data_IF_411778553622
#
_entry.id   IF_411778553622
#
_cell.length_a   1.000
_cell.length_b   1.000
_cell.length_c   1.000
_cell.angle_alpha   90.00
_cell.angle_beta   90.00
_cell.angle_gamma   90.00
#
_symmetry.space_group_name_H-M   'P 1'
#
loop_
_entity.id
_entity.type
_entity.pdbx_description
1 polymer ?
#
# COMPACT_ATOMS: atom_id res chain seq x y z
N UNK A 1 1.82 5.12 -59.66
CA UNK A 1 1.28 4.87 -58.28
C UNK A 1 2.29 5.06 -57.12
N UNK A 2 3.26 4.31 -57.36
CA UNK A 2 4.58 3.94 -56.14
C UNK A 2 5.82 4.84 -56.13
N UNK A 3 5.75 5.75 -57.34
CA UNK A 3 6.80 6.99 -57.61
C UNK A 3 6.09 8.40 -56.70
N UNK A 4 4.96 8.43 -56.66
CA UNK A 4 3.97 9.88 -55.95
C UNK A 4 4.04 9.78 -54.50
N UNK A 5 3.82 8.48 -54.10
CA UNK A 5 3.82 7.81 -52.68
C UNK A 5 5.76 7.80 -51.88
N UNK A 6 6.42 7.52 -52.66
CA UNK A 6 7.93 7.69 -52.68
C UNK A 6 8.30 9.42 -52.32
N UNK A 7 7.91 9.62 -53.38
CA UNK A 7 7.92 11.63 -53.24
C UNK A 7 7.38 12.23 -52.10
N UNK A 8 6.30 12.09 -51.75
CA UNK A 8 5.57 12.58 -50.13
C UNK A 8 6.16 12.09 -49.16
N UNK A 9 6.77 10.19 -49.25
CA UNK A 9 7.01 10.38 -48.03
C UNK A 9 8.54 11.43 -47.46
N UNK A 10 9.48 11.06 -48.71
CA UNK A 10 10.69 12.11 -49.09
C UNK A 10 10.55 13.44 -48.51
N UNK A 11 8.89 14.17 -49.30
CA UNK A 11 8.92 15.30 -48.79
C UNK A 11 8.23 15.73 -47.30
N UNK A 12 7.99 14.69 -47.00
CA UNK A 12 7.28 14.55 -45.60
C UNK A 12 8.74 14.68 -44.29
N UNK A 13 9.78 13.66 -45.08
CA UNK A 13 10.63 13.68 -44.12
C UNK A 13 12.11 15.18 -44.34
N UNK A 14 11.46 15.95 -44.79
CA UNK A 14 12.33 17.54 -44.93
C UNK A 14 13.11 17.66 -44.17
N UNK A 15 14.18 18.75 -43.67
CA UNK A 15 15.24 18.97 -42.83
C UNK A 15 14.68 19.55 -41.85
N UNK A 16 13.32 20.08 -42.26
CA UNK A 16 12.57 21.09 -41.11
C UNK A 16 11.57 20.63 -40.62
N UNK A 17 10.79 19.09 -41.21
CA UNK A 17 10.04 18.17 -40.54
C UNK A 17 10.60 17.44 -39.55
N UNK A 18 12.15 17.11 -39.90
CA UNK A 18 13.15 16.42 -38.95
C UNK A 18 13.10 17.11 -37.82
N UNK A 19 13.65 18.59 -37.92
CA UNK A 19 13.92 19.07 -36.89
C UNK A 19 11.93 19.38 -35.65
N UNK A 20 11.17 19.52 -36.35
CA UNK A 20 10.04 19.71 -35.50
C UNK A 20 9.57 18.40 -34.53
N UNK A 21 9.80 17.27 -35.46
CA UNK A 21 10.02 15.70 -34.69
C UNK A 21 10.81 15.82 -33.68
N UNK A 22 11.70 15.87 -33.68
CA UNK A 22 12.95 16.37 -32.37
C UNK A 22 12.74 16.77 -31.73
N UNK A 23 12.45 17.90 -31.78
CA UNK A 23 12.27 19.18 -30.81
C UNK A 23 10.73 18.36 -29.68
N UNK A 24 9.92 17.89 -30.69
CA UNK A 24 8.31 17.12 -29.91
C UNK A 24 8.72 16.32 -29.19
N UNK A 25 9.22 15.36 -29.29
CA UNK A 25 9.96 14.12 -28.84
C UNK A 25 11.19 14.73 -27.48
N UNK A 26 11.61 15.42 -27.86
CA UNK A 26 12.66 16.17 -26.59
C UNK A 26 11.47 16.68 -25.51
N UNK A 27 10.37 17.70 -26.20
CA UNK A 27 9.47 18.25 -24.89
C UNK A 27 8.92 17.04 -24.58
N UNK A 28 8.31 16.22 -25.07
CA UNK A 28 7.23 14.72 -24.71
C UNK A 28 8.59 14.73 -23.54
N UNK A 29 9.90 14.00 -23.45
CA UNK A 29 10.51 13.40 -22.86
C UNK A 29 10.79 13.72 -21.52
N UNK A 30 11.31 15.37 -21.76
CA UNK A 30 11.13 16.05 -20.59
C UNK A 30 9.84 16.76 -19.88
N UNK A 31 8.56 16.45 -20.60
CA UNK A 31 7.39 16.28 -20.01
C UNK A 31 6.97 15.05 -18.65
N UNK A 32 7.83 14.11 -19.27
CA UNK A 32 7.84 12.64 -18.64
C UNK A 32 8.57 12.53 -17.43
N UNK A 33 9.35 14.01 -17.65
CA UNK A 33 10.28 13.21 -15.99
C UNK A 33 9.82 12.99 -14.92
N UNK A 34 9.93 12.68 -13.86
CA UNK A 34 9.39 12.48 -12.49
C UNK A 34 9.90 13.25 -11.98
N UNK A 35 8.82 13.76 -11.00
CA UNK A 35 9.02 14.60 -9.47
C UNK A 35 8.79 14.16 -9.09
N UNK A 36 9.08 14.97 -7.71
CA UNK A 36 8.94 14.49 -6.21
C UNK A 36 7.72 15.15 -5.30
N UNK A 37 6.81 14.45 -6.24
CA UNK A 37 5.42 14.36 -5.48
C UNK A 37 4.75 12.88 -5.83
N UNK A 38 4.01 12.93 -5.43
CA UNK A 38 2.31 12.10 -5.38
C UNK A 38 1.62 13.16 -6.21
N UNK A 39 0.46 12.50 -7.09
CA UNK A 39 -0.21 13.96 -7.86
C UNK A 39 -1.81 12.58 -7.83
N UNK A 40 -2.70 13.21 -6.87
CA UNK A 40 -3.97 12.62 -6.32
C UNK A 40 -5.06 13.05 -7.66
N UNK A 41 -5.28 12.42 -7.95
CA UNK A 41 -6.32 13.03 -9.45
C UNK A 41 -7.81 11.97 -9.66
N UNK A 42 -9.10 12.71 -9.67
CA UNK A 42 -10.42 12.22 -9.75
C UNK A 42 -10.09 10.96 -10.00
N UNK A 43 -10.95 9.86 -9.16
CA UNK A 43 -11.26 8.80 -10.00
C UNK A 43 -12.85 8.70 -10.33
N UNK A 44 -13.41 7.89 -9.69
CA UNK A 44 -15.08 7.61 -9.89
C UNK A 44 -15.50 6.72 -8.95
N UNK A 45 -16.84 6.56 -9.59
CA UNK A 45 -17.77 5.71 -8.85
C UNK A 45 -17.52 4.34 -9.40
N UNK A 46 -17.55 3.31 -7.57
CA UNK A 46 -17.53 1.90 -8.32
C UNK A 46 -18.89 1.46 -7.29
N UNK A 47 -19.21 0.60 -7.80
CA UNK A 47 -20.82 -0.23 -7.38
C UNK A 47 -20.18 -1.75 -6.45
N UNK A 48 -20.24 -0.90 -5.41
CA UNK A 48 -20.47 -2.17 -4.57
C UNK A 48 -21.14 -3.45 -4.68
N UNK A 49 -22.35 -3.35 -4.74
CA UNK A 49 -23.19 -4.30 -4.89
C UNK A 49 -22.73 -5.16 -5.85
N UNK A 50 -21.80 -4.82 -7.02
CA UNK A 50 -21.44 -6.06 -7.85
C UNK A 50 -20.25 -6.82 -7.42
N UNK A 51 -19.11 -5.87 -6.81
CA UNK A 51 -18.13 -6.00 -6.20
C UNK A 51 -17.91 -7.02 -4.77
N UNK A 52 -19.03 -6.86 -3.80
CA UNK A 52 -19.43 -7.47 -2.34
C UNK A 52 -20.55 -8.52 -3.07
N UNK A 53 -20.47 -9.77 -2.84
CA UNK A 53 -21.32 -10.88 -2.97
C UNK A 53 -22.09 -11.37 -1.40
N UNK A 54 -23.06 -11.35 -1.02
CA UNK A 54 -23.33 -12.24 0.68
C UNK A 54 -23.90 -13.49 0.10
N UNK A 55 -23.95 -15.20 0.25
CA UNK A 55 -24.59 -15.86 0.22
C UNK A 55 -26.21 -16.09 0.50
N UNK A 56 -27.39 -15.96 -0.11
CA UNK A 56 -28.53 -15.37 0.50
C UNK A 56 -29.07 -14.31 0.27
N UNK A 57 -28.21 -13.29 -0.34
CA UNK A 57 -28.49 -11.48 0.01
C UNK A 57 -30.10 -11.81 0.01
N UNK A 58 -31.08 -11.12 0.12
CA UNK A 58 -31.98 -10.47 0.04
C UNK A 58 -31.97 -9.21 -0.94
N UNK A 59 -33.06 -9.91 -1.63
CA UNK A 59 -33.33 -8.52 -2.40
C UNK A 59 -33.08 -7.00 -2.30
N UNK A 60 -32.26 -6.41 -2.71
CA UNK A 60 -31.84 -4.64 -2.20
C UNK A 60 -33.00 -3.71 -3.08
N UNK A 61 -33.33 -2.80 -2.06
CA UNK A 61 -33.50 -1.31 -3.09
C UNK A 61 -32.79 -0.19 -2.84
N UNK A 62 -31.83 -0.02 -3.83
CA UNK A 62 -30.97 0.97 -4.11
C UNK A 62 -29.56 0.35 -4.56
N UNK A 63 -28.30 1.53 -4.12
CA UNK A 63 -27.22 0.91 -4.83
C UNK A 63 -26.53 1.26 -3.70
N UNK A 64 -25.76 0.50 -3.56
CA UNK A 64 -24.75 1.25 -2.33
C UNK A 64 -22.78 1.81 -3.58
N UNK A 65 -22.71 2.92 -3.99
CA UNK A 65 -21.58 3.17 -4.31
C UNK A 65 -20.39 3.87 -3.87
N UNK A 66 -19.07 3.29 -3.72
CA UNK A 66 -17.75 4.00 -3.53
C UNK A 66 -17.46 5.14 -4.39
N UNK A 67 -16.99 6.21 -3.86
CA UNK A 67 -16.22 7.28 -4.31
C UNK A 67 -14.85 6.62 -4.22
N UNK A 68 -13.58 6.71 -5.25
CA UNK A 68 -12.34 6.92 -5.15
C UNK A 68 -11.54 7.80 -6.43
N UNK A 69 -10.37 8.11 -5.87
CA UNK A 69 -9.55 8.97 -6.67
C UNK A 69 -7.97 7.99 -7.16
N UNK A 70 -7.31 8.38 -8.15
CA UNK A 70 -6.28 7.92 -9.01
C UNK A 70 -5.17 8.37 -7.86
N UNK A 71 -4.13 7.58 -7.29
CA UNK A 71 -2.97 8.37 -6.68
C UNK A 71 -1.47 7.58 -7.86
N UNK A 72 -1.27 8.81 -7.97
CA UNK A 72 0.51 8.62 -9.20
C UNK A 72 1.69 9.22 -8.88
N UNK A 73 2.43 8.46 -9.32
CA UNK A 73 3.76 9.21 -9.31
C UNK A 73 4.18 10.18 -10.12
N UNK A 74 4.25 11.79 -10.07
CA UNK A 74 4.17 12.40 -10.93
C UNK A 74 4.83 12.70 -11.62
N UNK A 75 5.11 13.76 -12.44
CA UNK A 75 6.03 14.02 -13.76
C UNK A 75 5.86 15.42 -13.80
N UNK A 76 6.81 16.00 -14.75
CA UNK A 76 6.35 17.41 -15.03
C UNK A 76 5.34 17.75 -15.99
N UNK A 77 4.29 16.88 -16.39
CA UNK A 77 2.97 17.64 -17.11
C UNK A 77 1.89 17.48 -15.88
N UNK A 78 2.01 16.73 -15.21
CA UNK A 78 0.75 16.12 -14.03
C UNK A 78 1.07 17.38 -12.84
N UNK A 79 2.14 17.48 -12.62
CA UNK A 79 2.60 18.48 -11.86
C UNK A 79 2.43 19.89 -12.36
N UNK A 80 2.59 20.05 -13.77
CA UNK A 80 1.91 21.51 -14.24
C UNK A 80 0.19 21.48 -14.36
N UNK A 81 -0.60 20.53 -14.45
CA UNK A 81 -1.63 20.01 -14.33
C UNK A 81 -2.59 20.23 -12.97
N UNK A 82 -1.87 20.29 -11.85
CA UNK A 82 -1.86 20.54 -10.50
C UNK A 82 -2.34 21.66 -10.15
N UNK A 83 -1.69 22.87 -10.96
CA UNK A 83 -2.06 24.05 -11.00
C UNK A 83 -3.11 24.69 -11.87
N UNK A 84 -4.12 23.86 -12.58
CA UNK A 84 -5.05 24.61 -13.68
C UNK A 84 -6.06 23.55 -13.70
N UNK A 85 -5.69 22.39 -13.13
CA UNK A 85 -7.14 21.35 -12.76
C UNK A 85 -7.68 21.03 -11.13
N UNK A 86 -8.39 21.54 -10.98
CA UNK A 86 -9.04 21.77 -9.93
C UNK A 86 -9.05 20.50 -8.46
N UNK A 87 -9.38 19.08 -9.39
CA UNK A 87 -9.47 18.21 -9.19
C UNK A 87 -7.99 17.43 -9.10
N UNK A 88 -6.77 18.19 -9.37
CA UNK A 88 -5.22 17.49 -9.17
C UNK A 88 -5.03 18.05 -7.85
N UNK A 89 -4.67 17.42 -6.99
CA UNK A 89 -3.70 17.70 -5.93
C UNK A 89 -2.29 16.90 -6.17
N UNK A 90 -1.75 17.48 -5.36
CA UNK A 90 -0.07 17.22 -4.93
C UNK A 90 0.16 17.05 -3.91
N UNK A 91 0.89 15.86 -3.09
CA UNK A 91 1.74 15.97 -2.31
C UNK A 91 3.17 15.45 -2.15
N UNK A 92 3.84 15.82 -1.37
CA UNK A 92 5.35 15.80 -1.40
C UNK A 92 5.47 14.18 -0.63
N UNK A 93 6.14 13.35 -1.79
CA UNK A 93 6.96 12.20 -1.74
C UNK A 93 7.18 11.81 -0.06
N UNK A 94 7.67 12.68 0.35
CA UNK A 94 8.18 12.69 1.76
C UNK A 94 7.49 12.87 2.75
N UNK A 95 6.08 12.97 2.29
CA UNK A 95 4.96 13.42 3.35
C UNK A 95 3.74 12.05 3.22
N UNK A 96 4.20 11.27 1.99
CA UNK A 96 3.23 10.06 1.90
C UNK A 96 4.01 8.83 2.26
N UNK A 97 5.57 8.64 2.10
CA UNK A 97 5.81 7.60 1.91
C UNK A 97 7.39 7.98 3.46
N UNK A 98 7.78 7.01 3.71
CA UNK A 98 8.28 6.93 4.93
C UNK A 98 10.17 7.21 4.56
N UNK A 99 10.97 7.64 5.10
CA UNK A 99 12.12 8.32 4.97
C UNK A 99 12.78 6.78 4.13
N UNK A 100 13.37 6.60 2.99
CA UNK A 100 13.92 5.50 2.84
C UNK A 100 13.17 4.52 2.40
N UNK A 101 12.18 4.61 2.46
CA UNK A 101 10.65 3.79 1.91
C UNK A 101 11.23 3.64 0.61
N UNK A 102 11.28 1.87 -0.34
CA UNK A 102 11.43 1.87 -1.29
C UNK A 102 9.94 1.96 -1.86
N UNK A 103 9.89 1.94 -3.02
CA UNK A 103 8.29 1.88 -3.67
C UNK A 103 7.54 0.17 -3.58
N UNK A 104 8.50 -0.43 -3.52
CA UNK A 104 8.03 -2.28 -3.12
C UNK A 104 7.21 -2.03 -1.64
N UNK A 105 8.02 -1.64 -0.79
CA UNK A 105 7.62 -1.19 0.91
C UNK A 105 6.41 -0.66 0.86
N UNK A 106 6.30 1.08 -0.24
CA UNK A 106 5.18 1.20 0.16
C UNK A 106 4.01 0.43 -0.19
N UNK A 107 4.38 0.38 -1.45
CA UNK A 107 3.29 -1.04 -1.92
C UNK A 107 2.07 -1.74 -1.12
N UNK A 108 3.69 -3.01 -0.35
CA UNK A 108 2.95 -3.44 0.51
C UNK A 108 2.36 -2.86 1.60
N UNK A 109 3.02 -1.85 2.54
CA UNK A 109 2.31 -1.51 3.76
C UNK A 109 0.66 -0.64 2.58
N UNK A 110 0.66 -0.77 1.83
CA UNK A 110 -1.05 -0.14 1.37
C UNK A 110 -1.93 -1.13 1.39
N UNK A 111 -0.90 -2.22 0.74
CA UNK A 111 -1.59 -3.54 0.59
C UNK A 111 -2.41 -3.77 1.85
N UNK A 112 -1.46 -4.04 2.83
CA UNK A 112 -1.80 -4.46 4.44
C UNK A 112 -2.56 -3.38 5.02
N UNK A 113 -2.84 -2.15 4.79
CA UNK A 113 -4.00 -1.13 5.29
C UNK A 113 -5.38 -1.65 4.34
N UNK A 114 -5.02 -1.88 3.17
CA UNK A 114 -6.63 -2.14 2.36
C UNK A 114 -6.67 -3.36 3.03
N UNK A 115 -6.37 -4.57 3.51
CA UNK A 115 -6.98 -5.78 3.92
C UNK A 115 -7.16 -5.30 5.44
N UNK A 116 -6.60 -4.62 6.21
CA UNK A 116 -7.38 -4.41 7.43
C UNK A 116 -8.36 -3.48 7.19
N UNK A 117 -8.98 -3.14 6.26
CA UNK A 117 -9.54 -2.41 6.13
C UNK A 117 -10.83 -2.99 6.26
N UNK A 118 -10.86 -3.96 4.73
CA UNK A 118 -11.60 -4.96 4.45
C UNK A 118 -11.87 -5.94 5.66
N UNK A 119 -11.17 -6.60 6.19
CA UNK A 119 -10.89 -6.91 7.57
C UNK A 119 -11.78 -6.57 8.80
N UNK A 120 -11.54 -5.39 9.07
CA UNK A 120 -12.77 -4.49 10.40
C UNK A 120 -13.79 -4.05 9.73
N UNK A 121 -14.14 -3.91 8.30
CA UNK A 121 -15.43 -3.79 7.44
C UNK A 121 -16.09 -5.56 7.92
N UNK A 122 -15.51 -6.08 7.84
CA UNK A 122 -16.19 -7.76 7.54
C UNK A 122 -16.43 -8.03 9.58
N UNK A 123 -15.49 -7.89 10.54
CA UNK A 123 -15.52 -8.05 11.43
C UNK A 123 -16.95 -6.77 12.31
N UNK A 124 -16.66 -5.87 12.04
CA UNK A 124 -17.92 -4.96 12.34
C UNK A 124 -19.20 -5.17 11.67
N UNK A 125 -19.58 -5.30 10.30
CA UNK A 125 -20.83 -5.70 9.83
C UNK A 125 -21.17 -7.31 10.56
N UNK A 126 -20.44 -8.19 10.12
CA UNK A 126 -21.19 -9.52 11.45
C UNK A 126 -21.18 -9.38 12.50
N UNK A 127 -20.42 -8.90 13.44
CA UNK A 127 -20.86 -8.15 14.80
C UNK A 127 -21.97 -7.99 14.56
N UNK A 128 -21.90 -6.51 14.44
CA UNK A 128 -23.32 -5.66 14.70
C UNK A 128 -24.78 -6.15 14.03
N UNK A 129 -24.44 -7.23 13.13
CA UNK A 129 -25.80 -8.05 12.50
C UNK A 129 -26.05 -9.09 12.87
N UNK A 130 -24.94 -9.88 14.54
CA UNK A 130 -25.38 -10.92 14.91
C UNK A 130 -25.31 -11.81 14.30
N UNK A 131 -24.26 -12.22 12.96
CA UNK A 131 -23.97 -12.98 12.27
C UNK A 131 -22.75 -13.76 12.92
N UNK A 132 -22.29 -15.03 12.80
CA UNK A 132 -21.45 -16.06 12.69
C UNK A 132 -20.06 -14.88 11.71
N UNK A 133 -19.17 -15.33 13.03
CA UNK A 133 -17.40 -14.79 12.80
C UNK A 133 -16.89 -15.30 13.51
N UNK A 134 -15.64 -15.88 12.74
CA UNK A 134 -14.57 -17.00 13.06
C UNK A 134 -13.46 -16.30 12.86
N UNK A 135 -12.12 -16.29 13.70
CA UNK A 135 -10.75 -16.06 13.23
C UNK A 135 -10.17 -17.65 12.85
N UNK A 136 -9.90 -17.46 11.79
CA UNK A 136 -9.41 -18.92 10.90
C UNK A 136 -7.78 -18.76 11.48
N UNK A 137 -7.03 -17.78 11.44
CA UNK A 137 -5.36 -17.57 11.62
C UNK A 137 -5.72 -15.86 11.66
N UNK A 138 -4.48 -15.58 12.36
CA UNK A 138 -3.99 -14.48 12.45
C UNK A 138 -2.60 -14.39 11.87
N UNK A 139 -1.88 -13.29 10.90
CA UNK A 139 -0.54 -13.17 10.37
C UNK A 139 -0.13 -12.09 10.93
N UNK A 140 0.91 -11.69 11.32
CA UNK A 140 1.82 -10.56 11.83
C UNK A 140 2.94 -10.21 10.98
N UNK A 141 2.81 -9.24 9.98
CA UNK A 141 3.70 -8.73 9.67
C UNK A 141 4.38 -7.04 9.92
N UNK A 142 5.78 -7.05 9.81
CA UNK A 142 6.46 -5.97 10.20
C UNK A 142 6.38 -5.29 8.63
N UNK A 143 5.18 -4.14 8.94
CA UNK A 143 5.21 -3.11 7.81
C UNK A 143 5.98 -1.68 7.65
N UNK A 144 6.55 -1.39 8.51
CA UNK A 144 7.41 -0.44 8.74
C UNK A 144 8.01 -0.48 9.62
N UNK A 145 9.39 0.06 9.84
CA UNK A 145 10.48 0.35 10.67
C UNK A 145 11.13 2.01 10.46
N UNK A 146 11.26 2.19 12.04
CA UNK A 146 11.59 3.51 12.28
C UNK A 146 13.12 3.18 12.35
N UNK A 147 13.51 4.97 12.19
CA UNK A 147 15.07 5.26 12.33
C UNK A 147 15.60 4.63 13.12
N UNK A 148 15.44 4.81 14.33
CA UNK A 148 15.89 4.53 15.89
C UNK A 148 15.54 3.58 16.15
N UNK A 149 14.96 2.52 15.09
CA UNK A 149 15.13 0.86 15.48
C UNK A 149 16.47 -0.01 15.16
N UNK A 150 16.71 -0.14 16.54
CA UNK A 150 18.10 -1.01 16.21
C UNK A 150 17.95 -3.01 16.45
N UNK A 151 17.46 -2.66 14.93
CA UNK A 151 16.94 -4.37 14.38
C UNK A 151 17.22 -5.26 13.59
N UNK A 152 17.11 -6.30 13.06
CA UNK A 152 17.54 -7.49 12.15
C UNK A 152 16.11 -7.57 11.30
N UNK A 153 15.57 -7.21 11.82
CA UNK A 153 13.98 -7.46 10.98
C UNK A 153 14.38 -5.94 9.61
N UNK A 154 13.00 -7.26 8.83
CA UNK A 154 12.86 -6.68 7.38
C UNK A 154 11.65 -6.34 7.35
N UNK A 155 11.10 -5.20 6.27
CA UNK A 155 9.73 -4.75 6.05
C UNK A 155 9.24 -6.68 5.62
N UNK A 156 8.40 -6.73 5.68
CA UNK A 156 7.61 -7.88 4.84
C UNK A 156 8.10 -9.28 5.52
N UNK A 157 8.28 -9.41 6.77
CA UNK A 157 8.80 -9.89 7.82
C UNK A 157 7.25 -10.67 8.38
N UNK A 158 7.22 -11.89 8.11
CA UNK A 158 6.00 -12.24 8.91
C UNK A 158 6.62 -13.07 10.53
N UNK A 159 5.65 -12.97 11.41
CA UNK A 159 6.46 -12.96 13.01
C UNK A 159 5.94 -13.93 13.31
N UNK A 160 6.57 -15.22 14.12
CA UNK A 160 6.37 -16.15 14.28
C UNK A 160 5.80 -16.73 15.91
N UNK A 161 7.19 -16.41 16.40
CA UNK A 161 7.27 -16.16 17.83
C UNK A 161 8.49 -14.92 18.43
N UNK A 162 8.24 -14.44 20.00
CA UNK A 162 9.13 -13.33 20.25
C UNK A 162 9.55 -14.11 21.71
N UNK A 163 10.35 -14.21 21.88
CA UNK A 163 11.48 -14.79 22.95
C UNK A 163 10.31 -16.29 23.28
N UNK A 164 10.74 -16.70 22.49
CA UNK A 164 9.74 -18.56 22.39
C UNK A 164 8.96 -18.41 22.52
N UNK A 165 8.08 -17.73 22.22
CA UNK A 165 6.79 -17.44 22.70
C UNK A 165 5.73 -17.27 21.66
N UNK A 166 4.59 -17.86 21.31
CA UNK A 166 4.30 -17.89 19.70
C UNK A 166 3.07 -16.69 19.91
N UNK A 167 3.01 -15.96 18.67
CA UNK A 167 2.47 -14.64 19.03
C UNK A 167 0.97 -14.59 17.69
N UNK A 168 0.35 -14.07 18.14
CA UNK A 168 -0.97 -14.27 16.86
C UNK A 168 -1.27 -13.27 17.02
N UNK A 169 -1.23 -11.91 17.47
CA UNK A 169 -1.93 -10.66 17.72
C UNK A 169 -0.54 -9.79 18.47
N UNK A 170 -0.08 -8.36 17.68
CA UNK A 170 0.41 -7.41 17.87
C UNK A 170 0.52 -7.01 19.70
N UNK A 171 -1.05 -6.96 19.89
CA UNK A 171 -0.45 -6.29 21.92
C UNK A 171 0.11 -7.62 22.32
N UNK A 172 -0.09 -8.45 21.99
CA UNK A 172 0.85 -9.27 23.17
C UNK A 172 2.36 -9.26 23.02
N UNK A 173 3.16 -8.91 21.88
CA UNK A 173 3.96 -8.05 21.64
C UNK A 173 4.76 -7.08 22.11
N UNK A 174 3.37 -5.93 22.53
CA UNK A 174 3.39 -4.54 23.69
C UNK A 174 3.59 -4.94 24.87
N UNK A 175 2.77 -5.77 25.02
CA UNK A 175 2.64 -6.58 26.84
C UNK A 175 4.15 -6.78 26.92
N UNK A 176 4.65 -8.03 26.44
CA UNK A 176 5.82 -8.90 26.79
C UNK A 176 7.14 -7.12 26.60
N UNK A 177 6.86 -6.53 25.38
CA UNK A 177 8.52 -5.80 25.70
C UNK A 177 7.97 -4.69 26.66
N UNK A 178 6.59 -4.46 27.66
CA UNK A 178 6.59 -3.66 28.79
C UNK A 178 7.12 -3.98 29.96
N UNK A 179 7.52 -5.19 30.21
CA UNK A 179 8.48 -5.88 31.11
C UNK A 179 9.74 -5.67 30.80
N UNK A 180 10.22 -5.66 29.82
CA UNK A 180 12.02 -5.55 29.60
C UNK A 180 12.19 -4.09 29.83
N UNK A 181 13.97 -3.68 29.91
CA UNK A 181 14.43 -2.53 29.93
C UNK A 181 14.84 -1.91 28.60
N UNK A 182 15.26 -0.56 28.86
CA UNK A 182 16.12 0.35 27.68
C UNK A 182 17.15 -0.92 27.87
N UNK A 183 17.33 -1.02 25.94
CA UNK A 183 18.33 -1.78 25.68
C UNK A 183 18.32 -3.94 25.34
N UNK A 184 17.22 -3.55 26.48
CA UNK A 184 17.50 -5.51 26.44
C UNK A 184 17.02 -5.83 24.81
N UNK A 185 17.69 -7.00 24.35
CA UNK A 185 17.10 -7.81 23.33
C UNK A 185 15.95 -8.64 23.30
N UNK A 186 15.18 -8.54 22.46
CA UNK A 186 14.01 -9.58 22.32
C UNK A 186 14.50 -10.23 20.71
N UNK A 187 14.42 -11.82 20.97
CA UNK A 187 14.72 -12.65 19.80
C UNK A 187 13.36 -12.47 19.49
N UNK A 188 13.46 -12.57 17.89
CA UNK A 188 12.12 -12.86 16.91
C UNK A 188 12.33 -13.75 15.93
N UNK A 189 11.28 -14.72 16.01
CA UNK A 189 11.41 -15.65 14.99
C UNK A 189 10.51 -15.02 13.79
N UNK A 190 10.93 -15.14 12.89
CA UNK A 190 10.32 -14.72 11.47
C UNK A 190 10.28 -15.95 10.43
N UNK A 191 8.87 -15.66 9.07
CA UNK A 191 9.39 -16.48 8.40
C UNK A 191 9.89 -15.01 7.15
N UNK A 192 10.94 -14.98 6.63
CA UNK A 192 11.20 -14.63 5.31
C UNK A 192 11.70 -15.47 4.07
N UNK A 193 11.23 -14.94 2.81
CA UNK A 193 11.19 -15.94 1.82
C UNK A 193 11.42 -17.30 2.40
N UNK A 194 9.60 -17.58 2.48
CA UNK A 194 9.66 -18.85 3.17
C UNK A 194 10.36 -19.93 3.80
N UNK A 195 11.58 -19.38 4.71
CA UNK A 195 12.12 -19.69 5.66
C UNK A 195 12.21 -19.04 7.01
N UNK A 196 12.47 -19.89 8.15
CA UNK A 196 12.65 -19.21 9.31
C UNK A 196 13.43 -19.16 9.88
N UNK A 197 13.77 -17.70 9.92
CA UNK A 197 14.84 -17.16 10.50
C UNK A 197 14.64 -16.49 11.58
N UNK A 198 15.39 -16.61 12.71
CA UNK A 198 16.24 -15.82 14.19
C UNK A 198 16.38 -14.41 14.09
N UNK A 199 15.80 -13.66 14.62
CA UNK A 199 16.44 -12.30 13.97
C UNK A 199 16.06 -11.20 15.59
N UNK A 200 16.87 -10.28 15.64
CA UNK A 200 16.69 -9.77 17.02
C UNK A 200 16.39 -8.16 16.83
N UNK A 201 15.81 -7.59 18.04
CA UNK A 201 16.00 -6.05 17.90
C UNK A 201 15.80 -5.50 19.72
N UNK A 202 16.23 -4.48 20.02
CA UNK A 202 16.71 -3.88 20.84
C UNK A 202 15.42 -3.00 21.50
N UNK A 203 14.69 -2.86 22.80
CA UNK A 203 13.97 -2.10 23.17
C UNK A 203 14.64 -0.25 23.25
N UNK A 204 13.75 0.31 22.83
CA UNK A 204 14.11 1.97 22.84
C UNK A 204 12.90 2.73 24.14
N UNK A 205 13.08 3.49 25.09
CA UNK A 205 12.28 4.51 25.11
C UNK A 205 12.33 5.55 24.35
N UNK A 206 11.18 5.43 24.14
CA UNK A 206 10.40 7.24 23.41
C UNK A 206 9.35 7.64 23.69
N UNK A 207 9.40 8.59 24.11
CA UNK A 207 8.25 9.45 24.63
C UNK A 207 7.99 8.96 26.07
N UNK A 208 8.13 8.05 26.66
CA UNK A 208 8.51 7.23 28.00
C UNK A 208 7.66 5.79 28.31
N UNK A 209 7.60 5.85 26.36
CA UNK A 209 7.23 4.53 26.57
C UNK A 209 8.40 3.50 25.51
N UNK A 210 7.99 1.83 26.01
CA UNK A 210 8.94 1.03 25.41
C UNK A 210 8.64 0.71 23.86
N UNK A 211 9.36 0.49 22.65
CA UNK A 211 9.20 0.79 21.70
C UNK A 211 10.65 -0.13 21.21
N UNK A 212 10.03 -0.98 20.41
CA UNK A 212 11.32 -1.65 19.32
C UNK A 212 11.64 -1.06 18.11
N UNK A 213 10.74 0.42 17.57
CA UNK A 213 10.74 0.60 16.53
C UNK A 213 10.33 0.04 15.00
N UNK A 214 9.22 -0.78 15.57
CA UNK A 214 8.90 -1.82 14.49
C UNK A 214 7.32 -1.54 14.26
N UNK A 215 6.44 -1.30 13.12
CA UNK A 215 5.51 -1.49 13.55
C UNK A 215 4.79 -2.48 12.82
N UNK A 216 3.63 -3.71 13.33
CA UNK A 216 3.61 -4.55 12.82
C UNK A 216 2.06 -4.51 12.54
N UNK A 217 1.33 -5.46 11.76
CA UNK A 217 0.09 -5.39 11.24
C UNK A 217 -0.35 -6.73 11.25
N UNK A 218 -1.55 -6.84 11.97
CA UNK A 218 -2.20 -8.49 11.77
C UNK A 218 -2.88 -8.07 10.72
N UNK A 219 -2.61 -9.34 9.84
CA UNK A 219 -3.85 -10.04 8.72
C UNK A 219 -4.69 -10.78 9.41
N UNK A 220 -6.01 -10.77 9.10
CA UNK A 220 -7.11 -11.78 9.76
C UNK A 220 -7.16 -12.84 9.02
N UNK A 221 -7.38 -14.10 9.06
CA UNK A 221 -8.29 -14.59 8.36
C UNK A 221 -10.10 -15.09 9.02
N UNK A 222 -11.17 -14.59 8.40
CA UNK A 222 -12.27 -14.95 8.96
C UNK A 222 -12.65 -16.10 8.09
N UNK A 223 -13.63 -16.58 8.99
CA UNK A 223 -14.41 -17.55 8.69
C UNK A 223 -15.84 -16.91 8.89
N UNK A 224 -16.84 -16.74 7.89
CA UNK A 224 -18.24 -15.89 8.52
C UNK A 224 -19.34 -17.02 7.61
N UNK A 225 -19.96 -16.24 7.75
CA UNK A 225 -21.58 -16.89 7.89
C UNK A 225 -22.48 -16.19 8.06
N UNK A 226 -23.39 -15.51 6.68
CA UNK A 226 -23.39 -15.99 5.48
C UNK A 226 -21.52 -15.78 4.64
N UNK A 227 -21.73 -16.62 3.82
CA UNK A 227 -20.31 -16.42 3.07
C UNK A 227 -20.12 -14.71 2.60
N UNK A 228 -18.96 -14.29 2.47
CA UNK A 228 -19.50 -13.06 1.52
C UNK A 228 -17.74 -13.21 0.74
N UNK A 229 -17.81 -12.60 -0.56
CA UNK A 229 -16.83 -12.79 -1.70
C UNK A 229 -16.71 -11.54 -1.88
N UNK A 230 -15.49 -10.75 -2.45
CA UNK A 230 -14.96 -9.80 -3.15
C UNK A 230 -14.81 -10.09 -4.77
N UNK A 231 -14.95 -9.50 -5.68
CA UNK A 231 -14.83 -9.73 -6.97
C UNK A 231 -13.81 -8.86 -7.67
#
# INVERSE_FOLDING_TARGET
MKNKIITNIKNFFDKKTIIYIITLAILIAIMLIPVDYYITIGGGTMNLDKDIKVTNEKKKKGSINATYVTELKGNIITYLLSYIVPSFEKEKVKNVTYKEETKENYEFREKMYFNQSINNAIYVAYTNSNKKITTKSSDLYVIYIDEFATTNLKIKDKIIEVDNTKINEASQIKEMISTKNKNDEVEIKVQRDNKEIITKTKIKIIDNEKRMGVYILNDYNYEVDPKITFD
#
